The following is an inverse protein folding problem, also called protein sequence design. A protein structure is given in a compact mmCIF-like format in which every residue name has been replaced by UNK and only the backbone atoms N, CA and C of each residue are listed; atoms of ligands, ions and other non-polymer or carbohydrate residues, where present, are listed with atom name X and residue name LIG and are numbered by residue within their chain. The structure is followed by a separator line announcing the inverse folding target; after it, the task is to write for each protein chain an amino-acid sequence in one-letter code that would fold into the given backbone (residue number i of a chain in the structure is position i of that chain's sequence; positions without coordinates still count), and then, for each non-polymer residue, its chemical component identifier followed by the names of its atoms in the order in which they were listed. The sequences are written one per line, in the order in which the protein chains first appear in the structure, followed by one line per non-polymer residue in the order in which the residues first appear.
data_IF_438186855586
#
_entry.id   IF_438186855586
#
_cell.length_a   1.000
_cell.length_b   1.000
_cell.length_c   1.000
_cell.angle_alpha   90.00
_cell.angle_beta   90.00
_cell.angle_gamma   90.00
#
_symmetry.space_group_name_H-M   'P 1'
#
loop_
_entity.id
_entity.type
_entity.pdbx_description
1 polymer ?
#
# COMPACT_ATOMS: atom_id res chain seq x y z
N UNK A 1 7.45 4.59 -4.65
CA UNK A 1 6.43 4.29 -3.61
C UNK A 1 4.89 4.19 -4.60
N UNK A 2 4.29 3.39 -4.23
CA UNK A 2 2.87 3.25 -4.88
C UNK A 2 1.54 3.83 -3.79
N UNK A 3 2.03 5.10 -3.32
CA UNK A 3 0.59 5.54 -2.39
C UNK A 3 -0.33 5.82 -3.39
N UNK A 4 -1.71 5.43 -3.03
CA UNK A 4 -2.78 6.41 -3.64
C UNK A 4 -4.24 5.84 -2.64
N UNK A 5 -4.70 6.52 -2.03
CA UNK A 5 -5.49 6.25 -1.01
C UNK A 5 -6.89 4.91 -1.35
N UNK A 6 -7.20 5.34 -2.50
CA UNK A 6 -7.72 4.35 -3.60
C UNK A 6 -7.14 2.97 -4.08
N UNK A 7 -7.28 1.87 -3.44
CA UNK A 7 -6.42 0.95 -3.95
C UNK A 7 -6.83 0.06 -4.86
N UNK A 8 -5.62 -0.48 -5.92
CA UNK A 8 -5.84 -0.51 -7.34
C UNK A 8 -7.02 -2.02 -7.32
N UNK A 9 -7.40 -2.53 -6.59
CA UNK A 9 -8.35 -3.48 -6.35
C UNK A 9 -9.74 -2.92 -6.64
N UNK A 10 -9.84 -1.47 -6.08
CA UNK A 10 -11.52 -1.12 -6.05
C UNK A 10 -11.48 -0.20 -7.65
N UNK A 11 -10.40 0.56 -8.07
CA UNK A 11 -10.69 1.30 -9.72
C UNK A 11 -10.53 -0.20 -10.63
N UNK A 12 -10.50 -1.39 -10.45
CA UNK A 12 -10.59 -2.90 -11.21
C UNK A 12 -12.09 -3.20 -10.86
N UNK A 13 -12.37 -3.30 -9.62
CA UNK A 13 -14.16 -3.60 -9.70
C UNK A 13 -14.81 -2.33 -10.22
N UNK A 14 -14.48 -1.51 -10.27
CA UNK A 14 -15.32 0.08 -11.00
C UNK A 14 -15.10 -0.55 -12.55
N UNK A 15 -13.55 -0.79 -12.89
CA UNK A 15 -13.24 -0.87 -14.58
C UNK A 15 -14.16 -1.46 -14.94
N UNK A 16 -15.25 -2.41 -13.95
CA UNK A 16 -15.86 -4.00 -14.42
C UNK A 16 -17.17 -3.96 -14.01
N UNK A 17 -17.48 -2.94 -13.40
CA UNK A 17 -18.62 -2.28 -12.89
C UNK A 17 -20.01 -2.87 -13.80
N UNK A 18 -19.95 -2.46 -15.27
CA UNK A 18 -21.01 -2.70 -16.06
C UNK A 18 -21.81 -1.13 -16.36
N UNK A 19 -20.81 -0.70 -15.57
CA UNK A 19 -21.21 0.95 -15.68
C UNK A 19 -20.58 1.66 -16.73
N UNK A 20 -21.06 2.05 -18.43
CA UNK A 20 -19.69 2.40 -18.75
C UNK A 20 -18.78 3.75 -18.46
N UNK A 21 -19.52 4.90 -17.94
CA UNK A 21 -18.91 5.76 -17.20
C UNK A 21 -17.97 5.77 -16.26
N UNK A 22 -18.57 4.87 -15.08
CA UNK A 22 -17.40 4.75 -14.10
C UNK A 22 -16.01 3.62 -14.61
N UNK A 23 -16.91 3.04 -15.47
CA UNK A 23 -15.73 1.77 -16.10
C UNK A 23 -14.38 2.76 -16.88
N UNK A 24 -14.85 3.81 -17.49
CA UNK A 24 -13.99 4.90 -18.46
C UNK A 24 -13.27 5.88 -17.02
N UNK A 25 -13.63 5.77 -16.46
CA UNK A 25 -13.37 6.87 -15.29
C UNK A 25 -11.99 6.44 -14.35
N UNK A 26 -12.46 4.80 -14.17
CA UNK A 26 -11.53 4.22 -13.42
C UNK A 26 -10.25 3.63 -14.17
N UNK A 27 -10.29 3.39 -15.47
CA UNK A 27 -9.57 2.84 -16.09
C UNK A 27 -8.70 3.49 -16.50
N UNK A 28 -8.76 5.14 -16.60
CA UNK A 28 -8.26 6.43 -16.52
C UNK A 28 -7.25 6.43 -15.53
N UNK A 29 -8.32 6.39 -14.23
CA UNK A 29 -7.24 6.97 -12.93
C UNK A 29 -6.23 5.66 -13.05
N UNK A 30 -6.79 4.68 -13.07
CA UNK A 30 -5.35 3.04 -13.26
C UNK A 30 -4.26 3.52 -14.29
N UNK A 31 -4.75 4.05 -15.38
CA UNK A 31 -3.86 4.50 -16.22
C UNK A 31 -2.76 5.77 -15.77
N UNK A 32 -3.29 6.75 -15.40
CA UNK A 32 -2.54 7.94 -14.41
C UNK A 32 -1.78 7.51 -13.22
N UNK A 33 -2.04 6.92 -12.85
CA UNK A 33 -1.54 6.18 -11.58
C UNK A 33 -0.45 4.93 -11.87
N UNK A 34 -0.46 4.05 -12.92
CA UNK A 34 0.37 3.65 -13.71
C UNK A 34 1.71 4.52 -13.83
N UNK A 35 1.28 5.77 -14.78
CA UNK A 35 2.06 6.47 -15.63
C UNK A 35 3.06 7.08 -14.33
N UNK A 36 2.23 7.32 -13.12
CA UNK A 36 3.36 8.42 -12.11
C UNK A 36 3.83 7.49 -11.81
N UNK A 37 3.93 6.17 -11.53
CA UNK A 37 4.48 5.23 -11.08
C UNK A 37 6.23 4.96 -11.79
N UNK A 38 5.63 4.85 -12.83
CA UNK A 38 7.13 5.27 -14.07
C UNK A 38 7.75 6.26 -13.83
N UNK A 39 7.45 7.18 -13.78
CA UNK A 39 7.91 8.39 -13.84
C UNK A 39 8.65 8.74 -12.32
N UNK A 40 8.30 8.44 -10.86
CA UNK A 40 8.55 8.54 -10.26
C UNK A 40 9.76 7.53 -10.05
N UNK A 41 9.71 6.22 -10.08
CA UNK A 41 10.47 5.20 -10.55
C UNK A 41 12.20 5.37 -11.30
N UNK A 42 11.65 5.92 -12.35
CA UNK A 42 12.79 6.60 -13.22
C UNK A 42 13.35 8.05 -12.63
N UNK A 43 12.72 9.08 -12.04
CA UNK A 43 13.31 9.79 -11.48
C UNK A 43 14.02 9.10 -10.09
N UNK A 44 14.10 8.47 -9.51
CA UNK A 44 14.89 8.23 -7.96
C UNK A 44 15.73 7.11 -8.75
N UNK A 45 15.68 6.39 -9.38
CA UNK A 45 17.07 5.99 -10.52
C UNK A 45 18.21 6.68 -10.95
N UNK A 46 17.65 7.90 -11.29
CA UNK A 46 18.31 9.02 -12.08
C UNK A 46 19.10 10.03 -10.72
N UNK A 47 18.40 9.52 -9.46
CA UNK A 47 18.77 10.77 -8.67
C UNK A 47 20.13 10.42 -7.52
N UNK A 48 20.36 8.94 -7.80
CA UNK A 48 21.72 8.98 -6.72
C UNK A 48 22.69 10.12 -7.03
N UNK A 49 22.78 11.15 -7.79
CA UNK A 49 23.95 11.69 -7.92
C UNK A 49 23.57 13.25 -7.74
N UNK A 50 22.04 13.48 -7.62
CA UNK A 50 21.52 15.15 -7.81
C UNK A 50 21.35 15.80 -6.04
N UNK A 51 22.19 16.01 -5.40
CA UNK A 51 22.13 17.01 -4.07
C UNK A 51 21.43 18.63 -4.58
N UNK A 52 20.52 18.40 -3.78
CA UNK A 52 20.46 20.03 -3.10
C UNK A 52 20.42 21.04 -3.91
N UNK A 53 19.04 21.59 -4.80
CA UNK A 53 18.13 22.43 -5.47
C UNK A 53 16.97 22.82 -4.76
N UNK A 54 16.80 23.93 -4.27
CA UNK A 54 15.39 24.75 -4.34
C UNK A 54 14.62 23.89 -2.51
N UNK A 55 15.23 23.34 -1.40
CA UNK A 55 14.63 23.21 -0.55
C UNK A 55 14.33 24.42 0.70
N UNK A 56 15.31 25.94 0.33
CA UNK A 56 15.36 26.74 1.40
C UNK A 56 14.11 27.67 1.51
N UNK A 57 13.26 27.31 0.54
CA UNK A 57 12.26 29.01 0.26
C UNK A 57 10.74 28.56 0.86
N UNK A 58 10.56 27.39 1.26
CA UNK A 58 9.44 26.71 1.56
C UNK A 58 9.34 26.29 2.83
N UNK A 59 10.86 26.45 3.67
CA UNK A 59 10.80 25.75 5.37
C UNK A 59 9.83 26.12 6.02
N UNK A 60 9.09 25.69 6.53
CA UNK A 60 8.27 25.95 7.96
C UNK A 60 9.37 26.13 8.85
N UNK A 61 9.10 26.91 9.83
CA UNK A 61 9.89 27.30 11.65
C UNK A 61 9.43 26.38 12.05
N UNK A 62 9.93 26.38 13.61
CA UNK A 62 9.62 25.50 14.66
C UNK A 62 7.92 26.24 14.86
N UNK A 63 7.47 27.01 14.78
CA UNK A 63 6.51 27.59 15.39
C UNK A 63 4.84 27.74 14.45
N UNK A 64 5.12 27.44 13.42
CA UNK A 64 4.05 27.85 11.94
C UNK A 64 4.39 26.60 10.62
N UNK A 65 3.47 25.88 9.89
CA UNK A 65 3.74 26.07 9.22
C UNK A 65 4.13 26.58 7.96
N UNK A 66 4.30 25.69 6.55
CA UNK A 66 4.35 26.69 5.21
C UNK A 66 3.63 26.24 4.49
N UNK A 67 2.31 26.41 3.99
CA UNK A 67 1.85 25.69 2.95
C UNK A 67 1.37 26.29 1.81
N UNK A 68 1.52 25.58 0.78
CA UNK A 68 1.12 26.13 -0.57
C UNK A 68 0.48 25.13 -1.62
N UNK A 69 -0.85 25.55 -1.71
CA UNK A 69 -2.08 25.05 -2.51
C UNK A 69 -1.96 25.59 -3.88
N UNK A 70 -1.61 24.48 -4.76
CA UNK A 70 -1.89 24.84 -6.68
C UNK A 70 -3.09 24.22 -7.03
N UNK A 71 -3.40 24.56 -7.88
CA UNK A 71 -4.11 24.39 -8.86
C UNK A 71 -3.95 23.57 -10.00
N UNK A 72 -4.00 22.32 -10.54
CA UNK A 72 -3.54 21.56 -12.11
C UNK A 72 -4.65 22.18 -13.29
N UNK A 73 -5.40 22.81 -12.39
CA UNK A 73 -6.58 23.46 -14.11
C UNK A 73 -7.68 22.04 -14.38
N UNK A 74 -7.65 20.65 -13.69
CA UNK A 74 -7.82 19.23 -14.35
C UNK A 74 -6.96 19.00 -15.60
N UNK A 75 -5.85 19.35 -15.15
CA UNK A 75 -4.44 18.46 -15.97
C UNK A 75 -3.59 18.16 -15.25
N UNK A 76 -2.64 17.34 -15.89
CA UNK A 76 -1.64 16.40 -15.43
C UNK A 76 -0.68 17.52 -15.08
N UNK A 77 -0.21 18.23 -14.93
CA UNK A 77 0.63 18.87 -15.15
C UNK A 77 0.67 19.79 -13.00
N UNK A 78 2.19 19.24 -12.50
CA UNK A 78 2.47 19.42 -11.30
C UNK A 78 3.77 20.22 -11.19
N UNK A 79 3.84 21.13 -10.07
CA UNK A 79 2.27 21.64 -8.91
C UNK A 79 1.36 22.14 -9.98
N UNK A 80 1.18 23.11 -10.51
CA UNK A 80 0.29 23.63 -11.52
C UNK A 80 0.39 24.81 -11.08
N UNK A 81 -0.51 25.80 -11.15
CA UNK A 81 -0.65 26.99 -10.22
C UNK A 81 -0.94 27.25 -8.92
N UNK A 82 -0.27 28.30 -8.69
CA UNK A 82 0.14 28.70 -7.04
C UNK A 82 -1.33 29.20 -7.15
N UNK A 83 -2.47 29.05 -6.18
CA UNK A 83 -3.75 29.57 -6.06
C UNK A 83 -4.06 29.59 -4.25
N UNK A 84 -2.95 29.45 -3.64
CA UNK A 84 -3.03 29.65 -2.10
C UNK A 84 -1.95 29.63 -1.35
N UNK A 85 -1.35 30.59 -0.50
CA UNK A 85 -0.13 29.82 0.50
C UNK A 85 -0.34 30.79 1.93
N UNK A 86 0.85 30.26 2.64
CA UNK A 86 1.24 30.82 4.49
C UNK A 86 0.34 32.02 4.58
N UNK A 87 -0.63 32.04 5.33
CA UNK A 87 -1.24 33.09 5.35
C UNK A 87 -2.33 34.41 4.73
N UNK A 88 -2.04 33.54 3.59
CA UNK A 88 -3.48 33.92 2.70
C UNK A 88 -4.63 34.16 2.66
N UNK A 89 -5.66 35.01 2.43
CA UNK A 89 -7.14 34.76 2.87
C UNK A 89 -7.53 33.62 2.06
N UNK A 90 -9.20 33.06 2.76
CA UNK A 90 -9.46 31.79 1.80
C UNK A 90 -9.96 32.12 0.17
N UNK A 91 -10.19 30.97 -0.68
CA UNK A 91 -10.59 31.15 -1.69
C UNK A 91 -12.11 31.34 -1.58
N UNK A 92 -12.46 31.73 -3.13
CA UNK A 92 -14.10 30.70 -3.21
C UNK A 92 -13.64 29.56 -3.67
N UNK A 93 -12.78 29.09 -4.21
CA UNK A 93 -12.44 27.45 -4.07
C UNK A 93 -12.14 26.41 -2.82
N UNK A 94 -13.83 25.31 -2.71
CA UNK A 94 -13.86 24.54 -1.40
C UNK A 94 -12.45 23.71 -1.33
N UNK A 95 -12.08 23.07 -2.09
CA UNK A 95 -10.87 22.12 -2.83
C UNK A 95 -9.99 22.68 -2.02
N UNK A 96 -10.01 23.82 -2.72
CA UNK A 96 -8.18 24.92 -1.96
C UNK A 96 -8.47 24.67 -0.39
N UNK A 97 -9.56 25.22 0.20
CA UNK A 97 -9.71 25.74 1.80
C UNK A 97 -9.53 24.32 1.90
N UNK A 98 -9.70 23.05 1.74
CA UNK A 98 -10.01 22.31 2.39
C UNK A 98 -8.57 21.05 2.24
N UNK A 99 -7.70 21.11 1.36
CA UNK A 99 -6.83 21.15 1.24
C UNK A 99 -5.97 22.20 2.20
N UNK A 100 -5.63 23.41 2.09
CA UNK A 100 -4.76 24.39 3.04
C UNK A 100 -5.17 23.67 4.61
N UNK A 101 -6.41 23.53 4.97
CA UNK A 101 -6.76 23.28 6.52
C UNK A 101 -6.25 22.11 6.62
N UNK A 102 -6.46 20.73 5.46
CA UNK A 102 -6.02 19.82 6.36
C UNK A 102 -4.63 19.79 6.35
N UNK A 103 -4.26 19.99 5.73
CA UNK A 103 -2.25 20.52 5.51
C UNK A 103 -1.93 20.89 7.22
N UNK A 104 -2.83 22.04 7.31
CA UNK A 104 -2.83 22.82 8.61
C UNK A 104 -2.92 22.11 9.78
N UNK A 105 -3.97 21.31 9.83
CA UNK A 105 -4.32 20.13 10.65
C UNK A 105 -3.55 19.25 11.25
N UNK A 106 -2.87 18.61 10.01
CA UNK A 106 -1.73 17.49 9.70
C UNK A 106 -0.68 17.91 10.21
N UNK A 107 -0.05 19.26 10.05
CA UNK A 107 1.13 19.34 10.51
C UNK A 107 0.53 20.19 12.51
N UNK A 108 -0.07 20.51 12.43
CA UNK A 108 -0.99 20.70 14.19
C UNK A 108 -0.52 19.26 14.63
N UNK A 109 -1.43 18.30 14.51
CA UNK A 109 -1.05 16.88 15.18
C UNK A 109 0.46 16.73 15.46
N UNK A 110 1.20 16.87 14.59
CA UNK A 110 2.94 16.30 14.44
C UNK A 110 3.44 17.42 15.48
N UNK A 111 3.17 18.63 15.56
CA UNK A 111 3.59 19.74 16.31
C UNK A 111 3.57 19.46 17.90
N UNK A 112 1.99 19.44 18.04
CA UNK A 112 1.64 19.86 18.88
C UNK A 112 1.64 18.76 19.81
N UNK A 113 1.85 17.30 19.58
CA UNK A 113 1.60 16.37 20.25
C UNK A 113 2.77 15.53 20.04
N UNK A 114 3.48 15.59 18.85
CA UNK A 114 4.90 15.03 19.27
C UNK A 114 5.53 15.55 18.90
N UNK A 115 6.00 16.94 19.30
CA UNK A 115 6.82 17.91 19.21
C UNK A 115 7.45 18.17 17.70
N UNK A 116 7.19 16.85 16.44
CA UNK A 116 7.83 17.50 15.33
C UNK A 116 7.78 18.11 14.44
N UNK A 117 8.45 18.39 13.69
CA UNK A 117 8.31 19.85 12.79
C UNK A 117 8.63 19.06 11.10
N UNK A 118 7.34 19.40 11.02
CA UNK A 118 6.84 18.50 9.75
C UNK A 118 7.38 17.28 9.42
N UNK A 119 7.21 16.73 8.31
CA UNK A 119 6.96 15.54 7.84
C UNK A 119 8.44 15.00 7.44
N UNK A 120 9.26 16.22 7.65
CA UNK A 120 10.59 15.31 7.53
C UNK A 120 12.04 15.98 8.83
N UNK A 121 11.17 16.15 10.16
CA UNK A 121 11.44 16.40 11.31
C UNK A 121 12.38 17.78 11.05
N UNK A 122 12.57 18.47 10.14
CA UNK A 122 13.21 19.77 9.28
C UNK A 122 12.49 20.78 8.38
N UNK A 123 11.28 20.97 9.00
CA UNK A 123 9.98 22.23 8.48
C UNK A 123 10.24 21.78 7.30
N UNK A 124 10.01 20.62 6.23
CA UNK A 124 9.32 20.55 4.81
C UNK A 124 8.36 21.25 4.43
N UNK A 125 8.03 22.22 3.79
CA UNK A 125 7.04 22.66 3.62
C UNK A 125 6.04 21.74 2.92
N UNK A 126 4.52 21.87 3.31
CA UNK A 126 3.80 21.19 2.61
C UNK A 126 3.17 21.60 1.60
N UNK A 127 3.18 20.97 0.67
CA UNK A 127 2.55 21.50 -0.95
C UNK A 127 1.33 20.39 -1.18
N UNK A 128 0.14 21.16 -1.74
CA UNK A 128 -0.79 20.12 -2.08
C UNK A 128 -1.44 20.53 -3.86
N UNK A 129 -1.73 19.80 -4.57
CA UNK A 129 -2.12 19.84 -6.12
C UNK A 129 -4.13 19.86 -6.03
N UNK A 130 -5.01 20.22 -5.89
CA UNK A 130 -5.97 19.90 -6.38
C UNK A 130 -6.49 19.96 -7.47
N UNK A 131 -7.63 19.58 -8.36
CA UNK A 131 -8.20 19.59 -9.15
C UNK A 131 -7.19 18.92 -10.28
N UNK A 132 -6.60 17.70 -9.84
CA UNK A 132 -5.94 17.36 -10.61
C UNK A 132 -6.77 16.19 -11.40
N UNK A 133 -6.64 16.75 -12.98
CA UNK A 133 -6.57 15.35 -13.99
C UNK A 133 -8.68 15.77 -13.72
N UNK A 134 -9.52 15.00 -14.77
CA UNK A 134 -10.87 14.97 -14.41
C UNK A 134 -11.63 13.70 -14.24
N UNK A 135 -12.16 13.90 -12.86
CA UNK A 135 -12.94 13.02 -12.30
C UNK A 135 -12.50 11.54 -11.66
N UNK A 136 -10.81 12.46 -10.94
CA UNK A 136 -9.87 11.44 -11.15
C UNK A 136 -10.34 10.72 -9.52
N UNK A 137 -10.44 9.64 -9.34
CA UNK A 137 -10.82 8.80 -8.02
C UNK A 137 -9.29 8.30 -7.36
N UNK A 138 -8.78 9.49 -7.01
CA UNK A 138 -7.58 8.69 -5.81
C UNK A 138 -6.65 10.34 -5.70
N UNK A 139 -6.54 9.96 -4.18
CA UNK A 139 -5.65 11.32 -3.65
C UNK A 139 -3.91 10.58 -3.88
N UNK A 140 -3.35 11.19 -3.48
CA UNK A 140 -1.67 10.48 -3.35
C UNK A 140 -0.08 11.30 -2.72
N UNK A 141 0.42 10.83 -2.19
CA UNK A 141 1.86 11.88 -2.02
C UNK A 141 2.73 10.82 -2.78
N UNK A 142 3.09 11.95 -3.76
CA UNK A 142 4.57 11.73 -4.50
C UNK A 142 5.58 11.38 -4.13
N UNK A 143 5.53 11.57 -2.96
CA UNK A 143 7.48 11.79 -2.38
C UNK A 143 7.71 13.56 -2.12
N UNK A 144 7.37 14.58 -2.68
CA UNK A 144 7.14 15.57 -2.70
C UNK A 144 6.06 16.37 -2.40
N UNK A 145 4.96 16.44 -2.39
CA UNK A 145 3.84 16.97 -2.56
C UNK A 145 2.93 15.83 -2.04
N UNK A 146 1.41 16.65 -2.12
CA UNK A 146 0.00 16.08 -1.96
C UNK A 146 -0.52 16.45 -3.57
N UNK A 147 -1.47 15.27 -3.78
CA UNK A 147 -2.33 15.37 -5.20
C UNK A 147 -3.81 15.29 -4.85
N UNK A 148 -4.72 15.55 -5.12
CA UNK A 148 -6.46 15.35 -4.94
C UNK A 148 -6.67 15.04 -6.66
N UNK A 149 -7.77 14.38 -6.75
CA UNK A 149 -8.50 14.23 -7.34
C UNK A 149 -9.93 14.82 -6.93
N UNK A 150 -11.18 14.86 -7.50
CA UNK A 150 -12.10 15.63 -7.58
C UNK A 150 -13.18 14.23 -7.44
N UNK A 151 -13.29 13.35 -8.13
CA UNK A 151 -13.78 12.37 -7.54
C UNK A 151 -15.05 12.61 -9.03
N UNK A 152 -15.78 11.52 -9.56
CA UNK A 152 -16.68 11.59 -10.56
C UNK A 152 -17.76 11.56 -10.13
N UNK A 153 -18.20 11.96 -8.82
CA UNK A 153 -19.36 12.71 -8.40
C UNK A 153 -20.28 11.20 -8.16
N UNK A 154 -20.34 10.20 -8.58
CA UNK A 154 -21.06 9.07 -8.36
C UNK A 154 -20.41 7.54 -7.45
N UNK A 155 -19.66 7.35 -7.17
CA UNK A 155 -19.14 6.64 -6.44
C UNK A 155 -18.44 7.56 -5.45
N UNK A 156 -17.08 8.54 -6.26
CA UNK A 156 -16.40 9.24 -5.46
C UNK A 156 -16.39 11.04 -5.45
N UNK A 157 -16.61 11.75 -3.86
CA UNK A 157 -16.70 12.92 -3.65
C UNK A 157 -15.26 13.40 -3.68
N UNK A 158 -14.77 14.70 -4.11
CA UNK A 158 -13.61 14.98 -4.16
C UNK A 158 -12.62 14.61 -2.85
N UNK A 159 -11.66 14.55 -2.95
CA UNK A 159 -10.67 14.22 -2.18
C UNK A 159 -10.16 14.44 -0.84
N UNK A 160 -10.16 16.10 -1.15
CA UNK A 160 -10.20 17.03 -0.60
C UNK A 160 -10.77 17.27 1.05
N UNK A 161 -12.22 16.67 1.20
CA UNK A 161 -13.21 16.52 2.04
C UNK A 161 -12.89 15.68 3.09
N UNK A 162 -11.87 14.82 3.25
CA UNK A 162 -11.55 13.92 4.22
C UNK A 162 -10.47 14.01 4.67
N UNK A 163 -10.48 14.72 6.29
CA UNK A 163 -9.66 14.82 6.93
C UNK A 163 -8.60 14.19 6.88
N UNK A 164 -9.13 12.36 7.39
CA UNK A 164 -8.25 11.59 7.42
C UNK A 164 -7.29 11.42 6.26
N UNK A 165 -8.52 11.42 5.16
CA UNK A 165 -7.42 11.03 3.84
C UNK A 165 -6.35 11.58 3.82
N UNK A 166 -5.96 13.01 4.04
CA UNK A 166 -5.06 14.27 3.67
C UNK A 166 -4.22 13.80 4.64
N UNK A 167 -4.25 13.54 5.79
CA UNK A 167 -3.47 12.76 7.12
C UNK A 167 -2.99 11.45 6.91
N UNK A 168 -3.51 10.79 6.37
CA UNK A 168 -3.08 9.82 5.70
C UNK A 168 -1.66 9.45 4.46
N UNK A 169 -2.28 10.11 3.68
CA UNK A 169 -1.72 10.38 2.49
C UNK A 169 0.22 11.57 3.07
N UNK A 170 0.08 12.58 3.76
CA UNK A 170 1.13 13.00 4.45
C UNK A 170 1.99 12.37 5.52
N UNK A 171 1.10 11.39 6.05
CA UNK A 171 2.05 10.42 6.89
C UNK A 171 2.85 9.25 6.47
N UNK A 172 2.59 9.14 4.85
CA UNK A 172 3.43 8.25 4.20
C UNK A 172 4.87 8.89 3.88
N UNK A 173 4.91 10.24 3.96
CA UNK A 173 5.79 11.62 3.88
C UNK A 173 6.67 11.14 5.60
N UNK A 174 5.67 11.14 6.68
CA UNK A 174 6.31 10.52 7.70
C UNK A 174 7.25 9.59 7.63
N UNK A 175 6.65 8.02 7.40
CA UNK A 175 7.25 7.11 7.13
C UNK A 175 8.17 6.88 6.35
N UNK A 176 8.25 7.86 4.96
CA UNK A 176 9.45 7.83 4.35
C UNK A 176 10.77 8.42 4.91
N UNK A 177 10.54 9.19 5.89
CA UNK A 177 11.59 10.04 6.65
C UNK A 177 12.21 9.40 7.67
N UNK A 178 11.29 8.63 8.22
CA UNK A 178 11.69 7.58 9.50
C UNK A 178 12.14 6.11 9.58
N UNK A 179 11.39 5.29 9.20
CA UNK A 179 11.10 3.81 9.11
C UNK A 179 11.66 3.20 8.13
N UNK A 180 11.32 4.36 6.74
CA UNK A 180 11.84 3.94 5.39
C UNK A 180 10.72 2.47 5.60
N UNK A 181 9.99 1.90 5.86
CA UNK A 181 8.98 1.16 5.59
C UNK A 181 8.57 0.50 4.10
N UNK A 182 9.44 -0.83 3.71
CA UNK A 182 9.11 -1.44 2.24
C UNK A 182 7.72 -1.11 2.07
N UNK A 183 7.24 -0.50 0.81
CA UNK A 183 5.73 -0.75 0.22
C UNK A 183 5.77 -2.56 -0.10
N UNK A 184 5.49 -3.24 0.29
CA UNK A 184 5.32 -4.84 -0.10
C UNK A 184 5.04 -5.50 1.42
N UNK A 185 4.12 -6.70 1.11
CA UNK A 185 3.98 -7.89 2.29
C UNK A 185 3.29 -6.81 3.67
N UNK A 186 4.21 -7.56 4.87
CA UNK A 186 3.62 -6.94 5.75
C UNK A 186 4.35 -5.49 6.54
N UNK A 187 5.45 -5.30 5.93
CA UNK A 187 6.28 -3.92 5.80
C UNK A 187 5.23 -2.91 5.55
N UNK A 188 4.61 -3.13 4.10
CA UNK A 188 3.93 -2.60 3.32
C UNK A 188 2.75 -2.28 4.10
N UNK A 189 1.78 -3.87 4.33
CA UNK A 189 0.39 -3.48 5.24
C UNK A 189 1.10 -2.27 6.66
N UNK A 190 2.08 -2.44 7.28
CA UNK A 190 2.67 -1.81 8.19
C UNK A 190 2.24 0.14 7.67
N UNK A 191 3.16 0.12 6.66
CA UNK A 191 3.26 1.79 5.95
C UNK A 191 1.58 1.98 5.80
N UNK A 192 1.01 1.40 5.29
CA UNK A 192 -0.65 1.46 5.05
C UNK A 192 -1.62 1.94 6.45
N UNK A 193 -1.30 1.05 7.48
CA UNK A 193 -1.24 1.27 8.98
C UNK A 193 -1.23 2.27 9.57
N UNK A 194 0.37 2.75 9.46
CA UNK A 194 0.80 3.87 10.13
C UNK A 194 0.16 5.22 9.11
N UNK A 195 -0.69 4.87 8.47
CA UNK A 195 -1.09 6.51 7.67
C UNK A 195 -1.94 6.31 7.92
N UNK A 196 -2.84 5.17 8.05
CA UNK A 196 -4.55 4.89 8.53
C UNK A 196 -4.70 5.80 10.19
N UNK A 197 -3.81 5.20 11.15
CA UNK A 197 -3.54 5.43 12.64
C UNK A 197 -3.11 6.91 12.65
N UNK A 198 -2.11 8.01 11.85
CA UNK A 198 -2.34 9.16 11.76
C UNK A 198 -3.28 10.19 11.37
N UNK A 199 -3.68 9.60 10.41
CA UNK A 199 -4.59 10.34 9.43
C UNK A 199 -6.04 10.10 10.39
N UNK A 200 -6.69 9.08 11.33
CA UNK A 200 -7.70 8.93 12.09
C UNK A 200 -7.38 9.66 13.43
N UNK A 201 -5.82 10.24 13.94
CA UNK A 201 -5.62 10.88 14.90
C UNK A 201 -5.57 12.28 14.38
N UNK A 202 -5.19 13.07 13.28
CA UNK A 202 -5.62 14.35 12.88
C UNK A 202 -6.90 14.59 12.41
N UNK A 203 -7.71 13.62 12.10
CA UNK A 203 -9.18 13.91 12.12
C UNK A 203 -9.61 13.98 13.33
N UNK A 204 -9.44 13.26 14.68
CA UNK A 204 -9.61 13.23 15.98
C UNK A 204 -9.50 14.02 16.62
N UNK A 205 -8.03 14.92 16.71
CA UNK A 205 -7.89 16.21 17.31
C UNK A 205 -8.24 17.51 16.23
N UNK A 206 -8.31 17.47 14.98
CA UNK A 206 -9.27 18.65 14.46
C UNK A 206 -10.58 18.88 15.24
N UNK A 207 -11.27 17.65 15.48
CA UNK A 207 -12.73 17.54 15.44
C UNK A 207 -12.59 17.64 17.40
N UNK A 208 -11.69 17.83 17.95
CA UNK A 208 -11.60 17.51 18.92
C UNK A 208 -12.04 16.19 20.04
N UNK A 209 -12.34 15.13 19.43
CA UNK A 209 -13.45 13.68 19.19
C UNK A 209 -12.37 13.09 20.47
N UNK A 210 -12.39 12.71 21.14
CA UNK A 210 -11.75 11.11 21.83
C UNK A 210 -11.99 9.58 21.31
N UNK A 211 -11.13 8.73 21.67
CA UNK A 211 -11.10 7.44 21.35
C UNK A 211 -12.52 6.95 20.93
N UNK A 212 -13.35 7.14 22.08
CA UNK A 212 -14.89 6.52 22.39
C UNK A 212 -15.90 7.22 20.91
N UNK A 213 -15.55 8.46 20.92
CA UNK A 213 -16.15 10.03 19.78
C UNK A 213 -15.94 9.07 18.40
N UNK A 214 -14.76 9.17 18.06
CA UNK A 214 -14.57 8.50 17.01
C UNK A 214 -15.23 7.71 16.03
N UNK A 215 -15.25 7.74 14.76
CA UNK A 215 -15.88 6.62 14.13
C UNK A 215 -15.06 5.71 13.54
N UNK A 216 -13.70 5.79 13.70
CA UNK A 216 -12.38 4.61 13.39
C UNK A 216 -12.56 4.40 12.24
N UNK A 217 -13.03 5.61 11.00
CA UNK A 217 -13.18 4.84 9.69
C UNK A 217 -12.41 5.79 8.65
N UNK A 218 -11.98 5.84 7.85
CA UNK A 218 -10.75 6.07 6.41
C UNK A 218 -11.60 6.27 5.79
N UNK A 219 -11.53 7.81 5.37
CA UNK A 219 -12.12 7.94 3.85
C UNK A 219 -14.40 8.19 3.77
N UNK A 220 -14.60 8.19 5.00
CA UNK A 220 -16.29 8.23 5.43
C UNK A 220 -16.93 9.12 4.62
N UNK A 221 -16.25 10.38 4.01
CA UNK A 221 -16.61 11.49 3.43
C UNK A 221 -16.22 11.45 1.84
N UNK A 222 -16.15 10.59 1.50
CA UNK A 222 -15.63 10.45 0.00
C UNK A 222 -16.99 9.71 -0.81
N UNK A 223 -17.35 9.08 0.13
CA UNK A 223 -18.35 7.87 -0.73
C UNK A 223 -19.36 8.73 -0.96
N UNK A 224 -20.03 8.76 -2.37
CA UNK A 224 -21.02 9.41 -3.29
C UNK A 224 -22.85 8.62 -2.43
N UNK A 225 -23.95 9.85 -2.32
CA UNK A 225 -24.69 9.38 -1.53
C UNK A 225 -25.37 7.84 -3.09
N UNK A 226 -25.55 6.96 -2.13
CA UNK A 226 -26.03 6.09 -3.01
C UNK A 226 -24.97 4.93 -2.95
N UNK A 227 -23.82 4.73 -2.35
CA UNK A 227 -23.02 3.92 -2.41
C UNK A 227 -23.68 2.74 -1.28
N UNK A 228 -23.36 1.90 -1.35
CA UNK A 228 -23.35 0.82 -0.23
C UNK A 228 -22.13 0.66 0.51
N UNK A 229 -21.56 1.71 1.39
CA UNK A 229 -20.37 1.85 2.61
C UNK A 229 -20.88 2.79 3.32
N UNK A 230 -19.57 3.02 4.20
CA UNK A 230 -19.29 3.79 5.14
C UNK A 230 -18.18 4.50 5.57
N UNK A 231 -17.00 3.92 4.25
CA UNK A 231 -15.61 4.25 4.31
C UNK A 231 -14.94 3.63 3.11
N UNK A 232 -13.61 3.93 3.00
CA UNK A 232 -13.19 2.59 2.49
C UNK A 232 -12.44 1.96 3.44
N UNK A 233 -12.02 2.47 4.35
CA UNK A 233 -12.06 1.03 5.79
C UNK A 233 -12.27 1.03 6.64
N UNK A 234 -12.35 0.04 7.71
CA UNK A 234 -12.49 0.61 9.21
C UNK A 234 -12.14 -0.27 9.83
N UNK A 235 -10.98 0.99 10.67
CA UNK A 235 -9.72 0.17 11.28
C UNK A 235 -10.54 -0.46 12.78
N UNK A 236 -11.83 -0.22 13.44
CA UNK A 236 -12.74 -0.92 14.09
C UNK A 236 -13.11 -2.37 14.01
N UNK A 237 -13.28 -2.50 12.50
CA UNK A 237 -14.07 -3.55 12.07
C UNK A 237 -13.75 -3.87 10.71
N UNK A 238 -12.50 -4.42 10.51
CA UNK A 238 -11.74 -4.54 9.16
C UNK A 238 -12.97 -5.28 8.59
N UNK A 239 -13.07 -4.77 7.02
CA UNK A 239 -13.96 -6.24 6.48
C UNK A 239 -15.52 -5.76 6.26
N UNK A 240 -15.87 -4.46 6.85
CA UNK A 240 -17.46 -3.97 6.86
C UNK A 240 -17.31 -2.99 6.23
N UNK A 241 -16.14 -1.92 6.47
CA UNK A 241 -16.62 -0.89 5.25
C UNK A 241 -17.37 -0.49 4.28
N UNK A 242 -17.02 -1.61 3.24
CA UNK A 242 -18.17 -1.65 2.44
C UNK A 242 -18.73 -2.90 1.50
N UNK A 243 -19.56 -2.89 1.15
CA UNK A 243 -20.91 -3.68 -0.01
C UNK A 243 -21.65 -3.60 -0.97
N UNK A 244 -21.00 -3.03 -1.72
CA UNK A 244 -21.64 -2.35 -3.25
C UNK A 244 -21.10 -3.22 -4.15
N UNK A 245 -22.47 -3.19 -4.91
CA UNK A 245 -21.96 -3.89 -6.39
C UNK A 245 -21.02 -3.13 -6.91
N UNK A 246 -20.66 -2.52 -7.09
CA UNK A 246 -19.80 -1.59 -8.06
C UNK A 246 -18.21 -1.92 -7.43
N UNK A 247 -18.19 -1.47 -6.17
CA UNK A 247 -17.24 -1.60 -5.41
C UNK A 247 -16.74 -2.77 -4.77
N UNK A 248 -17.70 -4.00 -5.21
CA UNK A 248 -17.36 -5.37 -3.92
C UNK A 248 -17.47 -5.21 -3.13
N UNK A 249 -17.10 -5.96 -2.25
CA UNK A 249 -16.73 -6.14 -0.60
C UNK A 249 -15.23 -5.91 0.04
N UNK A 250 -15.40 -4.59 1.33
CA UNK A 250 -14.02 -4.59 1.82
C UNK A 250 -13.56 -6.03 2.05
N UNK A 251 -12.58 -6.21 1.74
CA UNK A 251 -11.35 -7.70 1.83
C UNK A 251 -10.88 -7.23 2.98
N UNK A 252 -10.46 -6.94 3.99
CA UNK A 252 -9.14 -6.36 4.73
C UNK A 252 -9.68 -7.75 5.94
N UNK A 253 -9.26 -8.57 6.50
CA UNK A 253 -8.73 -8.82 7.73
C UNK A 253 -8.76 -8.53 8.68
N UNK A 254 -9.58 -8.43 10.06
CA UNK A 254 -8.76 -8.10 11.22
C UNK A 254 -8.75 -8.80 12.16
N UNK A 255 -7.88 -10.30 12.04
CA UNK A 255 -7.07 -11.01 12.58
C UNK A 255 -5.87 -11.84 11.70
N UNK A 256 -4.58 -12.20 12.05
CA UNK A 256 -4.04 -12.79 11.41
C UNK A 256 -4.28 -14.31 10.76
N UNK A 257 -5.47 -14.57 11.58
CA UNK A 257 -5.88 -16.20 11.15
C UNK A 257 -6.52 -16.11 9.46
N UNK A 258 -6.87 -14.93 9.16
CA UNK A 258 -7.58 -14.18 7.70
C UNK A 258 -7.02 -13.74 7.08
N UNK A 259 -4.71 -13.63 7.72
CA UNK A 259 -4.36 -12.69 6.89
C UNK A 259 -4.01 -13.70 5.65
N UNK A 260 -4.38 -13.05 4.03
CA UNK A 260 -4.52 -12.82 3.04
C UNK A 260 -2.98 -13.02 2.24
N UNK A 261 -2.31 -14.10 1.90
CA UNK A 261 -1.26 -14.03 0.78
C UNK A 261 -1.33 -14.35 -0.84
N UNK A 262 -0.80 -12.86 -1.16
CA UNK A 262 -1.07 -12.60 -2.41
C UNK A 262 0.14 -11.76 -3.14
N UNK A 263 -0.09 -11.97 -4.43
CA UNK A 263 1.52 -11.43 -5.46
C UNK A 263 0.16 -9.58 -5.62
N UNK A 264 -0.61 -9.60 -5.70
CA UNK A 264 -1.71 -8.83 -5.46
C UNK A 264 -1.65 -7.31 -4.57
N UNK A 265 -1.95 -6.25 -5.20
CA UNK A 265 -1.99 -5.30 -4.02
C UNK A 265 -0.36 -5.09 -3.36
N UNK A 266 0.63 -5.66 -3.53
CA UNK A 266 2.08 -5.53 -3.52
C UNK A 266 1.82 -6.43 -2.10
N UNK A 267 1.35 -7.81 -2.25
CA UNK A 267 1.40 -8.49 -0.80
C UNK A 267 0.13 -8.38 -0.25
N UNK A 268 -0.80 -7.48 -0.54
CA UNK A 268 -1.76 -6.99 0.41
C UNK A 268 -1.48 -5.84 1.16
N UNK A 269 -0.96 -5.05 0.71
CA UNK A 269 -0.39 -3.96 1.58
C UNK A 269 -1.76 -3.21 2.25
N UNK A 270 -2.44 -2.94 1.44
CA UNK A 270 -3.97 -2.19 1.76
C UNK A 270 -5.07 -3.36 2.66
N UNK A 271 -5.33 -4.55 2.00
CA UNK A 271 -5.79 -5.68 2.45
C UNK A 271 -5.44 -5.76 3.79
N UNK A 272 -4.18 -6.48 4.19
CA UNK A 272 -3.70 -7.02 5.61
C UNK A 272 -3.47 -5.23 6.74
N UNK A 273 -3.25 -4.33 6.18
CA UNK A 273 -3.25 -3.37 6.89
C UNK A 273 -4.64 -3.10 8.09
N UNK A 274 -5.97 -3.88 7.59
CA UNK A 274 -6.57 -4.32 8.67
C UNK A 274 -6.71 -4.63 10.23
N UNK A 275 -5.44 -5.53 10.19
CA UNK A 275 -5.01 -6.66 11.22
C UNK A 275 -4.57 -5.82 12.01
N UNK A 276 -3.27 -4.94 12.12
CA UNK A 276 -2.77 -3.78 13.55
C UNK A 276 -3.30 -2.51 13.07
N UNK A 277 -4.50 -1.99 12.07
CA UNK A 277 -5.51 -1.03 12.51
C UNK A 277 -6.19 -1.48 13.62
N UNK A 278 -6.80 -2.53 14.09
CA UNK A 278 -7.60 -3.45 14.76
C UNK A 278 -6.79 -3.22 15.87
N UNK A 279 -5.56 -3.60 16.25
CA UNK A 279 -4.79 -3.22 16.96
C UNK A 279 -5.11 -2.31 17.57
N UNK A 280 -4.75 -0.97 16.63
CA UNK A 280 -4.07 0.36 17.35
C UNK A 280 -5.66 0.81 18.08
N UNK A 281 -6.82 0.35 17.16
CA UNK A 281 -8.14 0.60 17.72
C UNK A 281 -8.46 0.20 19.12
N UNK A 282 -8.03 -1.16 19.20
CA UNK A 282 -8.02 -1.60 20.80
C UNK A 282 -7.55 -0.70 21.46
N UNK A 283 -6.10 -0.54 21.17
CA UNK A 283 -5.41 0.19 22.46
C UNK A 283 -6.09 1.47 22.71
N UNK A 284 -5.96 2.40 21.84
CA UNK A 284 -6.98 3.51 22.14
C UNK A 284 -8.22 3.36 22.39
N UNK A 285 -8.76 2.61 22.60
CA UNK A 285 -10.54 2.65 22.93
C UNK A 285 -10.33 1.75 24.73
N UNK A 286 -9.14 0.86 24.56
CA UNK A 286 -9.18 0.40 26.18
C UNK A 286 -8.08 1.61 27.04
N UNK A 287 -7.49 1.86 26.41
CA UNK A 287 -6.84 3.53 27.20
C UNK A 287 -7.69 4.66 27.55
N UNK A 288 -9.00 4.96 26.56
CA UNK A 288 -9.48 5.94 26.46
C UNK A 288 -8.91 7.23 26.10
N UNK A 289 -10.27 8.66 26.45
CA UNK A 289 -8.83 9.41 26.48
C UNK A 289 -9.05 10.01 25.09
N UNK A 290 -8.08 11.00 24.50
CA UNK A 290 -7.93 11.15 23.53
C UNK A 290 -6.51 9.98 22.65
N UNK A 291 -7.10 9.54 21.49
CA UNK A 291 -6.05 8.47 21.30
C UNK A 291 -4.21 9.24 21.13
N UNK A 292 -4.06 10.25 20.41
CA UNK A 292 -3.19 10.78 19.86
C UNK A 292 -1.77 11.32 21.13
N UNK A 293 -2.58 11.20 22.32
CA UNK A 293 -1.78 11.44 23.59
C UNK A 293 -1.21 10.10 24.10
N UNK A 294 -1.78 8.96 24.00
CA UNK A 294 -1.39 8.03 24.90
C UNK A 294 -0.72 6.89 23.61
N UNK A 295 -2.23 6.10 23.06
CA UNK A 295 -1.47 5.59 21.85
C UNK A 295 -1.00 5.78 21.21
N UNK A 296 -1.16 7.35 20.48
CA UNK A 296 -0.40 7.85 19.43
C UNK A 296 1.30 7.85 19.79
N UNK A 297 1.24 8.63 20.80
CA UNK A 297 2.31 8.48 21.35
C UNK A 297 3.58 6.97 21.76
N UNK A 298 2.71 6.14 21.88
CA UNK A 298 3.29 4.69 21.66
C UNK A 298 4.01 4.70 20.17
N UNK A 299 2.74 4.57 19.04
CA UNK A 299 2.81 4.54 17.84
C UNK A 299 4.29 5.54 17.08
N UNK A 300 4.16 6.67 17.92
CA UNK A 300 5.49 7.47 17.00
C UNK A 300 6.45 7.24 17.70
N UNK A 301 6.85 6.84 19.15
CA UNK A 301 8.19 6.41 19.37
C UNK A 301 8.22 5.30 18.58
N UNK A 302 7.74 4.14 18.33
CA UNK A 302 7.85 2.96 17.55
C UNK A 302 8.22 3.07 16.03
N UNK A 303 7.82 3.87 15.54
CA UNK A 303 8.33 4.58 14.33
C UNK A 303 9.04 5.30 13.81
N UNK A 304 9.59 5.93 15.04
CA UNK A 304 10.90 6.96 15.23
C UNK A 304 11.90 6.42 15.67
N UNK A 305 11.79 5.25 16.01
CA UNK A 305 12.84 3.95 16.96
C UNK A 305 13.51 3.22 15.83
N UNK A 306 14.04 2.08 16.27
CA UNK A 306 14.86 1.12 15.13
C UNK A 306 14.11 0.02 14.85
N UNK A 307 12.89 0.29 14.32
CA UNK A 307 12.08 -0.03 13.12
C UNK A 307 12.98 -0.21 11.74
N UNK A 308 12.78 -1.44 11.80
CA UNK A 308 13.48 -1.65 10.40
C UNK A 308 12.74 -1.70 8.70
N UNK A 309 13.20 -1.47 7.65
CA UNK A 309 12.36 -1.49 6.70
C UNK A 309 11.43 -2.35 6.11
N UNK A 310 12.23 -3.59 6.69
CA UNK A 310 11.25 -4.69 6.66
C UNK A 310 10.50 -5.18 7.64
N UNK A 311 10.04 -4.66 8.69
CA UNK A 311 9.56 -4.95 9.68
C UNK A 311 7.85 -5.12 9.49
N UNK A 312 8.00 -6.59 10.07
CA UNK A 312 6.97 -7.59 10.04
C UNK A 312 6.18 -7.07 11.50
N UNK A 313 4.60 -8.11 11.63
CA UNK A 313 3.76 -7.19 12.38
C UNK A 313 4.02 -7.61 13.31
N UNK A 314 4.96 -9.19 14.02
CA UNK A 314 5.74 -9.64 15.03
C UNK A 314 6.78 -8.88 15.27
N UNK A 315 7.57 -8.19 15.07
CA UNK A 315 8.47 -7.31 14.88
C UNK A 315 8.14 -5.80 15.45
N UNK A 316 6.92 -5.47 14.87
CA UNK A 316 6.36 -4.09 15.12
C UNK A 316 5.35 -4.33 16.76
N UNK A 317 4.69 -4.96 16.89
CA UNK A 317 4.28 -5.16 17.70
C UNK A 317 4.72 -5.30 19.21
N UNK A 318 6.01 -6.35 18.99
CA UNK A 318 7.50 -5.76 19.93
C UNK A 318 7.78 -4.49 20.18
N UNK A 319 7.72 -4.05 19.27
CA UNK A 319 8.53 -2.27 18.96
C UNK A 319 7.49 -1.21 19.61
N UNK A 320 6.14 -1.54 19.45
CA UNK A 320 5.22 -1.13 19.96
C UNK A 320 5.28 -1.60 21.73
N UNK A 321 5.40 -2.48 22.36
CA UNK A 321 5.57 -2.66 23.85
C UNK A 321 7.10 -2.41 24.18
N UNK A 322 7.66 -1.85 23.81
CA UNK A 322 9.08 -1.71 24.26
C UNK A 322 8.89 -0.16 24.27
N UNK A 323 8.42 0.55 23.41
CA UNK A 323 7.88 2.11 23.36
C UNK A 323 6.87 2.05 24.65
N UNK A 324 5.76 1.79 24.67
CA UNK A 324 5.06 1.66 26.03
C UNK A 324 5.67 1.64 27.01
N UNK A 325 6.56 0.32 27.20
CA UNK A 325 7.56 0.15 28.73
C UNK A 325 8.68 1.17 28.71
N UNK A 326 8.96 2.22 27.57
CA UNK A 326 9.94 2.94 27.82
C UNK A 326 9.27 4.40 28.31
N UNK A 327 7.99 4.41 27.89
CA UNK A 327 7.12 6.00 28.30
C UNK A 327 6.20 5.99 29.45
N UNK A 328 5.83 4.67 29.68
CA UNK A 328 4.67 4.06 31.27
C UNK A 328 5.69 3.58 32.18
N UNK A 329 6.90 2.57 31.98
CA UNK A 329 6.99 1.33 32.50
C UNK A 329 6.52 0.08 32.40
N UNK A 330 7.24 -1.09 32.46
CA UNK A 330 7.09 -2.21 32.54
C UNK A 330 5.76 -2.85 32.94
N UNK A 331 5.35 -2.50 34.23
CA UNK A 331 4.37 -2.66 35.02
C UNK A 331 2.43 -1.99 34.36
N UNK A 332 2.96 -1.16 33.74
CA UNK A 332 1.98 -0.16 32.98
C UNK A 332 0.09 -0.66 32.67
N UNK A 333 -0.64 0.21 32.75
CA UNK A 333 -1.83 -0.43 31.61
C UNK A 333 -1.30 -0.24 30.57
N UNK A 334 -0.76 0.66 29.99
CA UNK A 334 -0.57 0.91 28.46
C UNK A 334 0.03 -0.51 28.07
N UNK A 335 1.54 -0.64 28.83
CA UNK A 335 1.96 -1.98 28.32
C UNK A 335 0.78 -3.24 28.27
N UNK A 336 -0.06 -2.99 28.78
CA UNK A 336 -0.71 -4.17 29.22
C UNK A 336 -1.88 -4.04 28.29
N UNK A 337 -2.30 -3.08 27.96
CA UNK A 337 -3.35 -3.06 26.80
C UNK A 337 -2.66 -2.80 25.21
N UNK A 338 -1.52 -2.70 24.62
CA UNK A 338 -0.57 -3.22 24.16
C UNK A 338 -0.53 -4.32 23.52
N UNK A 339 -0.39 -4.83 24.91
CA UNK A 339 0.47 -6.89 24.92
C UNK A 339 -1.22 -7.51 24.38
N UNK A 340 -2.28 -6.69 25.04
CA UNK A 340 -3.71 -7.77 24.69
C UNK A 340 -3.69 -7.15 23.49
N UNK A 341 -4.21 -6.25 23.34
CA UNK A 341 -4.60 -5.83 21.73
C UNK A 341 -3.91 -6.31 20.36
N UNK A 342 -2.66 -6.77 20.43
CA UNK A 342 -2.25 -7.59 19.58
C UNK A 342 -2.42 -9.01 19.64
N UNK A 343 -2.33 -9.98 20.54
CA UNK A 343 -3.08 -10.57 20.92
C UNK A 343 -4.19 -11.34 20.52
N UNK A 344 -5.07 -9.94 20.61
CA UNK A 344 -6.61 -10.11 20.39
C UNK A 344 -6.77 -9.75 18.63
N UNK A 345 -5.70 -9.97 17.91
CA UNK A 345 -5.52 -9.67 16.57
C UNK A 345 -4.93 -11.03 16.26
N UNK A 346 -4.13 -11.79 17.10
CA UNK A 346 -3.89 -13.01 16.76
C UNK A 346 -2.18 -12.60 16.36
N UNK A 347 -1.49 -11.47 16.53
CA UNK A 347 0.14 -11.10 16.01
C UNK A 347 0.72 -11.61 18.04
N UNK A 348 1.40 -12.47 17.69
CA UNK A 348 2.20 -13.42 19.02
C UNK A 348 3.45 -13.71 18.63
N UNK A 349 4.45 -13.43 19.38
CA UNK A 349 5.66 -14.22 19.11
C UNK A 349 5.80 -15.49 18.62
N UNK A 350 4.33 -16.37 18.81
CA UNK A 350 4.44 -17.47 17.94
C UNK A 350 3.55 -17.86 16.14
N UNK A 351 3.10 -16.29 15.89
CA UNK A 351 2.53 -16.06 14.58
C UNK A 351 3.62 -14.89 13.94
N UNK A 352 4.65 -15.74 13.21
CA UNK A 352 4.96 -16.08 12.09
C UNK A 352 4.45 -16.38 11.25
N UNK A 353 3.79 -16.23 10.16
CA UNK A 353 3.43 -16.68 9.16
C UNK A 353 5.14 -17.21 8.53
N UNK A 354 5.76 -18.41 8.59
CA UNK A 354 7.03 -19.06 7.92
C UNK A 354 7.48 -17.63 6.95
N UNK A 355 8.32 -17.15 7.42
CA UNK A 355 9.42 -16.56 6.20
C UNK A 355 9.86 -17.33 5.36
N UNK A 356 9.35 -17.65 4.36
CA UNK A 356 10.34 -18.11 3.30
C UNK A 356 12.14 -18.64 3.44
N UNK A 357 12.34 -19.76 3.92
CA UNK A 357 13.80 -19.79 3.82
C UNK A 357 14.77 -19.44 2.73
N UNK A 358 15.21 -18.71 2.50
CA UNK A 358 16.47 -18.90 1.29
C UNK A 358 16.72 -20.94 1.61
N UNK A 359 16.54 -20.94 0.02
CA UNK A 359 17.05 -22.74 0.35
C UNK A 359 18.73 -22.82 0.12
N UNK A 360 19.18 -23.31 1.58
CA UNK A 360 20.32 -24.22 1.85
C UNK A 360 19.57 -25.96 0.90
N UNK A 361 20.25 -26.35 0.42
CA UNK A 361 20.28 -27.59 0.02
C UNK A 361 20.55 -28.47 0.91
N UNK A 362 19.77 -29.51 1.05
CA UNK A 362 19.91 -30.99 1.59
C UNK A 362 18.92 -31.44 2.12
N UNK A 363 17.84 -32.44 1.46
CA UNK A 363 17.13 -33.38 1.54
C UNK A 363 16.85 -33.85 0.54
N UNK A 364 17.18 -34.89 0.06
CA UNK A 364 16.40 -35.69 -1.18
C UNK A 364 15.48 -36.63 -0.49
N UNK A 365 14.16 -36.66 -1.21
CA UNK A 365 12.88 -37.57 -1.39
C UNK A 365 14.00 -38.69 -2.47
N UNK A 366 13.97 -40.23 -2.26
CA UNK A 366 14.49 -40.92 -3.93
C UNK A 366 12.95 -40.85 -4.24
N UNK A 367 12.87 -41.49 -5.67
CA UNK A 367 12.13 -41.22 -6.59
C UNK A 367 10.57 -42.16 -6.76
N UNK A 368 9.19 -42.29 -7.26
CA UNK A 368 8.88 -42.26 -8.63
C UNK A 368 7.35 -42.63 -8.63
N UNK A 369 6.58 -42.46 -9.73
CA UNK A 369 5.76 -42.98 -10.10
C UNK A 369 4.03 -42.05 -9.83
N UNK A 370 4.39 -40.90 -10.10
CA UNK A 370 3.16 -40.34 -10.25
C UNK A 370 3.58 -38.98 -11.89
N UNK A 371 2.19 -39.33 -12.56
CA UNK A 371 2.59 -38.54 -14.08
C UNK A 371 2.89 -37.59 -13.70
N UNK A 372 3.63 -36.77 -14.69
CA UNK A 372 4.79 -35.88 -14.54
C UNK A 372 3.65 -34.41 -14.63
N UNK A 373 3.47 -33.23 -13.47
CA UNK A 373 2.60 -31.98 -13.51
C UNK A 373 3.38 -31.18 -14.22
N UNK A 374 3.34 -29.97 -14.66
CA UNK A 374 3.65 -28.93 -14.75
C UNK A 374 2.67 -27.74 -14.96
N UNK A 375 2.56 -26.92 -14.30
CA UNK A 375 2.32 -25.74 -13.95
C UNK A 375 3.08 -24.63 -14.84
N UNK A 376 2.38 -23.89 -15.90
CA UNK A 376 3.03 -22.52 -16.74
C UNK A 376 2.33 -21.22 -16.35
N UNK A 377 2.85 -20.76 -16.07
CA UNK A 377 1.87 -19.17 -15.93
C UNK A 377 2.73 -18.05 -16.68
N UNK A 378 1.59 -17.27 -17.15
CA UNK A 378 2.59 -16.13 -18.11
C UNK A 378 2.06 -15.08 -17.61
N UNK A 379 2.32 -14.42 -17.53
CA UNK A 379 2.28 -12.58 -16.78
C UNK A 379 2.74 -11.27 -17.46
N UNK A 380 2.47 -10.34 -16.95
CA UNK A 380 2.60 -9.19 -18.00
C UNK A 380 2.39 -8.69 -19.50
N UNK A 381 3.52 -8.18 -19.58
CA UNK A 381 2.52 -7.04 -20.80
C UNK A 381 1.85 -5.99 -20.89
N UNK A 382 1.71 -5.00 -21.93
CA UNK A 382 1.37 -3.42 -21.70
C UNK A 382 -0.23 -3.52 -20.77
N UNK A 383 -0.82 -4.92 -21.15
CA UNK A 383 -2.17 -5.19 -20.58
C UNK A 383 -2.47 -5.88 -19.63
N UNK A 384 -1.37 -6.37 -18.84
CA UNK A 384 -1.84 -6.79 -17.20
C UNK A 384 -1.98 -8.33 -17.98
N UNK A 385 -1.47 -9.06 -18.97
CA UNK A 385 -3.06 -10.42 -18.70
C UNK A 385 -2.05 -11.39 -18.16
N UNK A 386 -2.69 -12.28 -17.33
CA UNK A 386 -2.75 -13.52 -17.06
C UNK A 386 -3.26 -14.77 -17.73
N UNK A 387 -2.40 -15.79 -17.90
CA UNK A 387 -2.68 -16.97 -18.37
C UNK A 387 -1.78 -17.74 -17.60
N UNK A 388 -2.64 -19.05 -17.33
CA UNK A 388 -1.95 -20.07 -16.25
C UNK A 388 -2.81 -21.42 -16.66
N UNK A 389 -2.10 -22.38 -16.98
CA UNK A 389 -2.35 -23.55 -16.89
C UNK A 389 -1.44 -24.73 -16.05
N UNK A 390 -2.63 -26.10 -15.40
CA UNK A 390 -1.69 -26.87 -15.12
C UNK A 390 -2.11 -28.63 -15.86
N UNK A 391 -0.85 -29.36 -16.74
CA UNK A 391 -0.81 -30.27 -17.55
C UNK A 391 -0.02 -31.14 -16.96
N UNK A 392 -0.77 -32.25 -17.06
CA UNK A 392 -0.06 -33.78 -17.15
C UNK A 392 0.64 -33.98 -18.30
N UNK A 393 2.08 -33.88 -18.80
CA UNK A 393 3.33 -34.46 -19.48
C UNK A 393 2.47 -35.03 -20.48
N UNK A 394 1.98 -36.51 -19.90
CA UNK A 394 2.00 -37.37 -21.00
C UNK A 394 0.39 -36.94 -21.77
N UNK A 395 -0.56 -36.46 -21.32
CA UNK A 395 -1.68 -35.72 -22.08
C UNK A 395 -1.22 -34.42 -23.12
N UNK A 396 0.10 -34.25 -23.62
CA UNK A 396 0.31 -33.08 -24.42
C UNK A 396 0.96 -34.10 -25.37
N UNK A 397 1.09 -33.20 -26.80
CA UNK A 397 1.35 -34.13 -27.88
C UNK A 397 3.15 -34.24 -27.68
N UNK A 398 3.41 -35.80 -28.18
CA UNK A 398 4.57 -36.47 -27.79
C UNK A 398 5.77 -35.63 -27.63
N UNK A 399 5.79 -34.62 -29.15
CA UNK A 399 6.69 -33.96 -29.06
C UNK A 399 6.96 -32.57 -28.28
N UNK A 400 5.64 -32.32 -27.83
CA UNK A 400 5.62 -31.16 -26.76
C UNK A 400 6.10 -31.50 -24.89
N UNK A 401 5.96 -33.08 -24.99
CA UNK A 401 5.97 -34.11 -23.97
C UNK A 401 7.66 -34.14 -23.58
N UNK A 402 8.11 -34.59 -25.09
CA UNK A 402 9.53 -35.09 -25.02
C UNK A 402 10.24 -34.03 -24.33
N UNK A 403 10.06 -32.20 -25.33
CA UNK A 403 10.71 -31.07 -25.13
C UNK A 403 10.58 -30.79 -23.62
N UNK A 404 9.26 -30.85 -22.88
CA UNK A 404 9.40 -30.78 -21.64
C UNK A 404 10.01 -31.63 -20.79
N UNK A 405 9.97 -33.13 -21.23
CA UNK A 405 11.01 -34.08 -19.72
C UNK A 405 12.25 -33.43 -20.37
N UNK A 406 12.71 -32.98 -21.46
CA UNK A 406 14.53 -32.43 -21.79
C UNK A 406 14.45 -31.71 -20.90
N UNK A 407 13.44 -30.13 -20.94
CA UNK A 407 14.17 -29.31 -20.35
C UNK A 407 14.09 -29.64 -18.25
N UNK A 408 12.93 -30.59 -18.01
CA UNK A 408 13.21 -30.93 -16.98
C UNK A 408 13.98 -31.96 -16.60
N UNK A 409 14.76 -32.57 -17.61
CA UNK A 409 15.25 -33.94 -17.26
C UNK A 409 17.01 -33.52 -16.06
N UNK A 410 17.41 -34.83 -15.21
CA UNK A 410 18.35 -34.64 -14.03
C UNK A 410 17.91 -33.97 -13.08
N UNK A 411 19.06 -34.11 -12.33
CA UNK A 411 19.10 -33.42 -11.18
C UNK A 411 18.91 -32.09 -10.74
N UNK A 412 19.45 -31.25 -11.65
CA UNK A 412 19.57 -29.60 -12.06
C UNK A 412 18.72 -29.68 -13.55
N UNK A 413 17.80 -29.22 -13.74
CA UNK A 413 16.83 -28.76 -14.38
C UNK A 413 17.14 -27.81 -15.43
N UNK A 414 17.49 -28.24 -16.53
CA UNK A 414 18.24 -27.24 -17.79
C UNK A 414 17.55 -25.91 -17.73
N UNK A 415 16.12 -26.17 -17.09
CA UNK A 415 15.19 -24.85 -17.42
C UNK A 415 15.69 -23.85 -16.37
N UNK A 416 16.62 -23.93 -15.44
CA UNK A 416 17.32 -23.22 -14.40
C UNK A 416 18.30 -22.44 -15.11
N UNK A 417 18.64 -23.24 -16.30
CA UNK A 417 20.04 -22.29 -16.77
C UNK A 417 19.78 -20.42 -17.50
N UNK A 418 18.35 -20.55 -17.81
CA UNK A 418 17.43 -19.20 -18.30
C UNK A 418 16.94 -18.23 -16.89
N UNK A 419 16.80 -18.59 -15.67
CA UNK A 419 16.76 -18.39 -14.62
C UNK A 419 17.51 -16.79 -14.18
N UNK A 420 18.32 -15.89 -15.25
CA UNK A 420 19.37 -15.17 -14.32
C UNK A 420 19.04 -14.06 -15.46
N UNK A 421 17.91 -13.78 -15.25
CA UNK A 421 17.00 -12.51 -16.40
C UNK A 421 17.16 -11.06 -15.78
N UNK A 422 17.84 -10.47 -16.15
CA UNK A 422 17.49 -8.91 -15.23
C UNK A 422 15.92 -9.05 -15.66
N UNK A 423 14.93 -8.25 -14.41
CA UNK A 423 14.19 -8.28 -14.54
C UNK A 423 13.30 -7.23 -15.36
N UNK A 424 12.61 -6.98 -16.38
CA UNK A 424 12.64 -5.72 -16.95
C UNK A 424 10.80 -5.58 -16.56
N UNK A 425 10.46 -4.44 -16.35
CA UNK A 425 9.47 -4.04 -16.61
C UNK A 425 8.30 -3.72 -17.69
N UNK A 426 7.00 -4.36 -17.76
CA UNK A 426 6.21 -4.32 -18.92
C UNK A 426 6.58 -5.60 -19.78
N UNK A 427 7.65 -6.02 -19.71
CA UNK A 427 7.77 -7.57 -20.10
C UNK A 427 6.86 -8.70 -20.07
N UNK A 428 6.74 -9.76 -21.03
CA UNK A 428 6.14 -10.61 -19.89
C UNK A 428 7.04 -11.70 -19.42
N UNK A 429 6.86 -12.49 -18.34
CA UNK A 429 7.56 -13.55 -17.91
C UNK A 429 6.70 -14.76 -17.82
N UNK A 430 7.73 -15.86 -17.53
CA UNK A 430 6.72 -17.24 -17.71
C UNK A 430 7.12 -17.70 -15.99
N UNK A 431 5.92 -18.06 -15.29
CA UNK A 431 6.29 -19.15 -14.20
C UNK A 431 6.46 -20.13 -14.61
N UNK A 432 7.23 -21.31 -14.22
CA UNK A 432 7.28 -22.79 -14.27
C UNK A 432 7.37 -23.75 -12.85
N UNK A 433 6.41 -24.19 -12.32
CA UNK A 433 6.73 -24.84 -11.25
C UNK A 433 6.01 -26.33 -11.43
N UNK A 434 6.52 -27.78 -10.94
CA UNK A 434 6.48 -29.06 -11.05
C UNK A 434 6.63 -29.40 -9.71
N UNK A 435 6.63 -30.39 -9.00
CA UNK A 435 6.68 -31.25 -8.27
C UNK A 435 7.81 -32.29 -8.30
N UNK A 436 8.38 -32.87 -9.40
CA UNK A 436 9.02 -33.55 -9.44
C UNK A 436 9.61 -33.30 -10.73
N UNK A 437 11.15 -33.13 -11.04
CA UNK A 437 11.68 -32.62 -10.11
C UNK A 437 11.01 -31.43 -9.17
N UNK A 438 11.44 -31.02 -7.76
CA UNK A 438 10.93 -29.48 -7.03
C UNK A 438 11.23 -28.71 -8.26
N UNK A 439 10.46 -28.01 -8.69
CA UNK A 439 10.99 -26.74 -9.78
C UNK A 439 9.53 -25.48 -9.07
N UNK A 440 10.84 -24.22 -8.88
CA UNK A 440 9.47 -22.87 -8.64
C UNK A 440 10.73 -21.72 -9.41
N UNK A 441 10.26 -21.33 -10.79
CA UNK A 441 11.15 -20.61 -11.81
C UNK A 441 10.15 -19.51 -12.46
N UNK A 442 10.67 -18.54 -12.02
CA UNK A 442 10.46 -16.95 -12.95
C UNK A 442 11.40 -16.90 -13.96
N UNK A 443 11.20 -17.06 -15.17
CA UNK A 443 11.52 -16.96 -16.49
C UNK A 443 11.31 -15.36 -17.38
N UNK A 444 12.01 -14.81 -17.42
CA UNK A 444 12.12 -13.70 -18.39
C UNK A 444 11.79 -13.63 -20.06
N UNK A 445 10.88 -13.37 -20.43
CA UNK A 445 10.52 -14.19 -21.47
C UNK A 445 11.56 -13.50 -22.80
N UNK A 446 12.29 -11.92 -22.54
CA UNK A 446 13.47 -11.96 -23.69
C UNK A 446 14.82 -12.78 -23.42
N UNK A 447 15.09 -13.65 -22.22
CA UNK A 447 15.77 -14.60 -21.66
C UNK A 447 15.53 -16.08 -22.30
N UNK A 448 14.65 -16.18 -22.89
CA UNK A 448 14.37 -17.43 -23.35
C UNK A 448 14.82 -17.83 -24.86
N UNK A 449 15.31 -18.77 -25.01
CA UNK A 449 15.52 -19.13 -26.45
C UNK A 449 14.15 -19.25 -27.15
N UNK A 450 13.20 -19.06 -28.08
CA UNK A 450 12.69 -19.30 -29.22
C UNK A 450 11.69 -20.47 -28.91
N UNK A 451 12.90 -21.69 -29.22
CA UNK A 451 11.63 -23.06 -28.98
C UNK A 451 11.50 -23.31 -27.58
N UNK A 452 12.05 -22.47 -26.68
CA UNK A 452 11.21 -22.74 -25.38
C UNK A 452 10.04 -22.28 -25.32
N UNK A 453 10.20 -20.68 -25.33
CA UNK A 453 9.01 -19.83 -25.53
C UNK A 453 7.99 -20.41 -26.26
N UNK A 454 7.81 -21.01 -27.43
CA UNK A 454 6.95 -21.57 -28.37
C UNK A 454 6.67 -22.59 -27.28
N UNK A 455 7.22 -23.63 -26.88
CA UNK A 455 6.82 -24.70 -25.78
C UNK A 455 5.57 -24.01 -25.04
N UNK A 456 5.89 -23.21 -24.08
CA UNK A 456 5.20 -22.64 -23.07
C UNK A 456 4.12 -21.93 -23.96
N UNK A 457 3.83 -21.33 -24.97
CA UNK A 457 2.84 -20.83 -25.77
C UNK A 457 1.78 -22.07 -25.86
N UNK A 458 2.74 -22.97 -26.66
CA UNK A 458 1.51 -23.94 -26.86
C UNK A 458 0.71 -24.51 -25.75
N UNK A 459 1.41 -24.98 -24.60
CA UNK A 459 1.32 -25.50 -23.21
C UNK A 459 0.08 -24.79 -22.90
N UNK A 460 0.30 -23.03 -22.95
CA UNK A 460 -1.19 -22.37 -22.53
C UNK A 460 -2.30 -22.24 -23.45
N UNK A 461 -2.13 -22.69 -24.61
CA UNK A 461 -2.84 -22.46 -25.50
C UNK A 461 -3.96 -23.49 -25.96
N UNK A 462 -3.36 -25.09 -25.85
CA UNK A 462 -3.78 -26.01 -25.92
C UNK A 462 -5.07 -26.64 -24.63
#
# INVERSE_FOLDING_TARGET
MRCGIVPPYVLQALATSGEPHLEERARETLRLDALRYDQHAREHTLRADARRVSRSATRSTTEAPNRIVHDAEHGTTLPGTQVRAEGAPATDDTAVNEAYDGLGATWELWHAAYGRNSLDDRGLGLIATVHYSRDYDNAFWDGTQMVFGDGDGQVFLGFTRSLDVIGHELAHGVTQFTSGLVYQDQAGALNEHISDVFGVLVKQRALGQSAEQSDWLIGAELLAPGVKGVGLRSMKAPGTAYDDPRLGKDPQPGHMRDFVVTDDDNGGVHINSGIPNRAFHLVATTLGGNAWEVAGAIWYAAITGDIKADCDFATFAALTEAAAEGLHGADSAEVAAVRSAWQEVGVTDAAAPTPHPSANPDTVPDPATGPQQVQVRRTGGFAGITRERTVVLDELPEIDALAWRSLLAGPEPRLREFAGGTQQPDRFCYGVSCEAPPLDLTLQEPALPTTVRELFDRTLEA
#
